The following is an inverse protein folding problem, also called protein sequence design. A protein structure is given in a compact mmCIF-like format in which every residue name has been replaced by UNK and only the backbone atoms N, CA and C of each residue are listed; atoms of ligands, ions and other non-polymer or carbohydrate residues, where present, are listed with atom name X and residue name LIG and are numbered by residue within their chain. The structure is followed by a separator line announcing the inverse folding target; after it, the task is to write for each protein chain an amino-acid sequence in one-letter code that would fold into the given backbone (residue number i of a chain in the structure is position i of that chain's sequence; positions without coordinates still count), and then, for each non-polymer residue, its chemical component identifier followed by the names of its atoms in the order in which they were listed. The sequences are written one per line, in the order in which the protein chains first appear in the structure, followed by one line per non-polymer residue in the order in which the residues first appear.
data_IF_647697672012
#
_entry.id   IF_647697672012
#
_cell.length_a   1.000
_cell.length_b   1.000
_cell.length_c   1.000
_cell.angle_alpha   90.00
_cell.angle_beta   90.00
_cell.angle_gamma   90.00
#
_symmetry.space_group_name_H-M   'P 1'
#
loop_
_entity.id
_entity.type
_entity.pdbx_description
1 polymer ?
#
# COMPACT_ATOMS: atom_id res chain seq x y z
N UNK A 1 -6.12 12.15 9.14
CA UNK A 1 -5.52 10.93 8.47
C UNK A 1 -4.93 10.69 8.74
N UNK A 2 -4.34 9.31 8.78
CA UNK A 2 -2.74 8.76 9.15
C UNK A 2 -2.35 8.95 8.17
N UNK A 3 -0.89 9.40 8.83
CA UNK A 3 0.09 9.71 7.82
C UNK A 3 0.91 8.48 7.83
N UNK A 4 1.93 7.59 6.30
CA UNK A 4 2.62 6.71 6.19
C UNK A 4 3.86 6.97 5.46
N UNK A 5 4.59 6.01 5.94
CA UNK A 5 5.51 6.10 4.65
C UNK A 5 6.31 5.30 4.47
N UNK A 6 7.34 4.75 3.42
CA UNK A 6 8.38 3.81 2.92
C UNK A 6 8.95 3.24 4.47
N UNK A 7 8.77 1.86 4.70
CA UNK A 7 9.92 1.99 5.47
C UNK A 7 11.19 0.93 4.95
N UNK A 8 11.11 0.37 3.48
CA UNK A 8 11.85 -0.20 3.00
C UNK A 8 12.27 0.70 1.27
N UNK A 9 13.76 0.42 0.74
CA UNK A 9 13.87 1.02 -0.77
C UNK A 9 13.37 -0.51 -1.52
N UNK A 10 13.32 0.41 -2.75
CA UNK A 10 12.71 -0.80 -3.63
C UNK A 10 13.82 -2.15 -4.12
N UNK A 11 14.92 -2.45 -3.61
CA UNK A 11 16.16 -2.89 -3.57
C UNK A 11 15.32 -4.68 -2.39
N UNK A 12 15.53 -3.44 -1.23
CA UNK A 12 14.57 -4.40 -0.38
C UNK A 12 13.38 -5.03 -0.26
N UNK A 13 12.38 -4.09 -0.93
CA UNK A 13 11.39 -4.96 -1.40
C UNK A 13 11.02 -6.20 -2.27
N UNK A 14 12.31 -5.79 -3.28
CA UNK A 14 12.54 -6.69 -4.27
C UNK A 14 12.29 -7.84 -3.99
N UNK A 15 13.93 -7.95 -2.93
CA UNK A 15 14.28 -9.28 -2.19
C UNK A 15 13.26 -9.97 -1.17
N UNK A 16 12.69 -9.31 -0.50
CA UNK A 16 11.39 -9.50 0.04
C UNK A 16 10.17 -10.69 -0.91
N UNK A 17 10.38 -10.05 -2.32
CA UNK A 17 9.25 -10.58 -3.05
C UNK A 17 9.74 -11.98 -4.11
N UNK A 18 10.66 -12.15 -3.61
CA UNK A 18 11.31 -13.20 -5.04
C UNK A 18 11.16 -14.61 -4.62
N UNK A 19 10.72 -15.24 -6.14
CA UNK A 19 10.27 -16.54 -5.91
C UNK A 19 8.97 -16.58 -5.17
N UNK A 20 7.98 -15.30 -4.97
CA UNK A 20 6.57 -15.56 -4.55
C UNK A 20 5.64 -15.00 -6.06
N UNK A 21 4.57 -14.91 -5.90
CA UNK A 21 3.25 -14.26 -6.65
C UNK A 21 2.52 -13.70 -5.91
N UNK A 22 2.63 -12.50 -6.77
CA UNK A 22 2.26 -10.78 -5.78
C UNK A 22 1.04 -10.35 -6.25
N UNK A 23 0.39 -10.11 -5.53
CA UNK A 23 -1.18 -9.57 -5.34
C UNK A 23 -1.10 -8.14 -4.70
N UNK A 24 -1.05 -6.98 -5.65
CA UNK A 24 -0.80 -5.90 -5.12
C UNK A 24 -2.22 -5.04 -4.89
N UNK A 25 -2.05 -4.67 -3.27
CA UNK A 25 -3.82 -3.84 -2.60
C UNK A 25 -3.21 -2.61 -2.28
N UNK A 26 -4.09 -1.58 -2.83
CA UNK A 26 -4.09 -0.07 -2.37
C UNK A 26 -5.01 0.89 -1.73
N UNK A 27 -4.47 1.33 -1.13
CA UNK A 27 -5.87 1.84 -0.57
C UNK A 27 -5.78 3.64 -0.67
N UNK A 28 -6.66 3.82 -1.36
CA UNK A 28 -6.71 5.17 -2.58
C UNK A 28 -7.06 6.29 -1.65
N UNK A 29 -7.47 6.60 -0.21
CA UNK A 29 -7.91 7.19 0.51
C UNK A 29 -6.17 8.14 1.15
N UNK A 30 -6.08 7.65 2.57
CA UNK A 30 -5.27 8.17 3.13
C UNK A 30 -3.42 7.73 2.18
N UNK A 31 -3.23 6.76 1.84
CA UNK A 31 -1.92 6.19 1.26
C UNK A 31 -1.76 7.21 -0.02
N UNK A 32 -2.76 7.89 -0.91
CA UNK A 32 -2.83 7.83 -2.25
C UNK A 32 -1.94 9.68 -1.44
N UNK A 33 -2.99 9.95 -0.61
CA UNK A 33 -2.16 11.44 -0.60
C UNK A 33 -0.95 11.51 0.12
N UNK A 34 0.00 10.62 0.50
CA UNK A 34 1.13 10.26 1.47
C UNK A 34 2.09 9.87 0.22
N UNK A 35 2.42 10.52 -0.02
CA UNK A 35 3.68 10.99 -1.44
C UNK A 35 3.12 10.12 -2.72
N UNK A 36 1.94 9.81 -3.10
CA UNK A 36 1.04 8.98 -3.93
C UNK A 36 1.15 7.43 -3.94
N UNK A 37 1.89 6.76 -2.26
CA UNK A 37 1.82 5.34 -2.21
C UNK A 37 0.46 4.64 -2.47
N UNK A 38 -0.34 5.41 -2.23
CA UNK A 38 -1.97 4.42 -2.19
C UNK A 38 -2.61 4.95 -3.71
N UNK A 39 -1.76 5.44 -4.71
CA UNK A 39 -2.70 5.99 -5.63
C UNK A 39 -2.47 4.40 -6.96
N UNK A 40 -3.66 4.61 -7.76
CA UNK A 40 -3.49 4.41 -9.17
C UNK A 40 -2.13 4.19 -9.66
N UNK A 41 -2.14 4.87 -10.02
CA UNK A 41 -0.54 5.46 -10.71
C UNK A 41 0.47 4.72 -10.40
N UNK A 42 0.38 5.15 -8.79
CA UNK A 42 2.08 4.34 -8.20
C UNK A 42 1.88 3.13 -8.23
N UNK A 43 0.44 2.38 -8.08
CA UNK A 43 0.13 0.67 -7.88
C UNK A 43 0.77 -0.08 -9.24
N UNK A 44 0.20 1.03 -10.69
CA UNK A 44 0.77 0.67 -11.86
C UNK A 44 2.03 0.72 -11.68
N UNK A 45 2.81 1.93 -11.76
CA UNK A 45 4.18 1.64 -11.90
C UNK A 45 5.04 0.88 -11.24
N UNK A 46 4.57 0.27 -9.96
CA UNK A 46 4.90 -0.50 -9.05
C UNK A 46 5.12 -1.85 -9.98
N UNK A 47 3.78 -2.19 -9.97
CA UNK A 47 3.16 -3.62 -10.88
C UNK A 47 4.52 -3.67 -12.29
N UNK A 48 4.25 -2.45 -12.78
CA UNK A 48 5.65 -2.54 -14.29
C UNK A 48 6.72 -2.93 -13.80
N UNK A 49 7.09 -2.43 -12.91
CA UNK A 49 8.58 -2.29 -12.14
C UNK A 49 8.87 -3.81 -11.76
N UNK A 50 7.94 -4.17 -10.53
CA UNK A 50 8.18 -5.44 -10.34
C UNK A 50 8.08 -6.62 -11.28
N UNK A 51 7.27 -6.89 -12.27
CA UNK A 51 7.15 -7.77 -13.43
C UNK A 51 8.45 -7.47 -14.09
N UNK A 52 9.01 -6.69 -14.33
CA UNK A 52 10.15 -6.21 -15.13
C UNK A 52 11.02 -6.62 -14.95
N UNK A 53 11.40 -6.72 -13.33
CA UNK A 53 12.22 -8.06 -12.63
C UNK A 53 12.08 -8.97 -12.19
N UNK A 54 10.83 -9.60 -13.00
CA UNK A 54 11.02 -11.40 -12.68
C UNK A 54 9.93 -11.86 -11.80
N UNK A 55 9.03 -10.44 -10.92
CA UNK A 55 7.56 -11.14 -9.98
C UNK A 55 6.99 -11.63 -11.24
N UNK A 56 6.06 -12.01 -10.74
CA UNK A 56 4.90 -12.89 -10.71
C UNK A 56 3.83 -12.09 -10.28
N UNK A 57 3.44 -11.05 -10.65
CA UNK A 57 2.06 -10.06 -10.22
C UNK A 57 1.06 -10.25 -10.93
N UNK A 58 0.15 -10.41 -10.21
CA UNK A 58 -1.16 -11.32 -10.41
C UNK A 58 -2.48 -10.02 -10.84
N UNK A 59 -2.04 -9.02 -9.97
CA UNK A 59 -2.70 -7.57 -10.74
C UNK A 59 -2.90 -6.82 -9.26
N UNK A 60 -3.84 -5.94 -9.71
CA UNK A 60 -4.25 -4.94 -8.53
C UNK A 60 -5.11 -4.43 -8.11
N UNK A 61 -5.48 -4.54 -6.90
CA UNK A 61 -6.80 -4.09 -6.43
C UNK A 61 -6.20 -2.73 -5.59
N UNK A 62 -7.64 -2.06 -5.68
CA UNK A 62 -8.08 -0.91 -5.35
C UNK A 62 -9.18 -1.08 -4.23
N UNK A 63 -8.80 -0.80 -3.19
CA UNK A 63 -9.64 -0.42 -1.58
C UNK A 63 -9.53 1.29 -1.55
N UNK A 64 -11.16 1.77 -1.47
CA UNK A 64 -10.98 3.40 -0.67
C UNK A 64 -10.15 3.22 0.72
N UNK A 65 -11.03 2.95 1.77
CA UNK A 65 -10.66 2.87 3.13
C UNK A 65 -10.50 1.49 3.77
N UNK A 66 -9.25 0.95 3.22
CA UNK A 66 -8.83 -0.74 3.90
C UNK A 66 -8.99 -0.63 5.46
N UNK A 67 -8.84 0.71 6.31
CA UNK A 67 -9.16 0.27 8.01
C UNK A 67 -10.79 0.34 7.83
N UNK A 68 -11.57 0.42 6.96
CA UNK A 68 -12.66 -0.35 7.55
C UNK A 68 -12.89 -1.80 7.16
N UNK A 69 -13.26 -2.71 7.59
CA UNK A 69 -13.36 -4.12 7.51
C UNK A 69 -14.27 -4.50 6.33
N UNK A 70 -15.42 -3.73 6.64
CA UNK A 70 -16.14 -3.89 5.28
C UNK A 70 -16.08 -3.77 3.63
N UNK A 71 -15.26 -2.51 3.84
CA UNK A 71 -14.67 -1.87 2.73
C UNK A 71 -13.84 -2.85 2.31
N UNK A 72 -12.89 -3.07 2.61
CA UNK A 72 -11.77 -4.66 2.40
C UNK A 72 -12.73 -6.19 1.57
N UNK A 73 -13.99 -6.22 2.62
CA UNK A 73 -14.70 -7.58 2.17
C UNK A 73 -14.99 -7.44 1.47
N UNK A 74 -16.11 -6.14 0.62
CA UNK A 74 -16.46 -6.09 -0.56
C UNK A 74 -15.99 -5.96 -1.49
N UNK A 75 -14.53 -5.10 -1.24
CA UNK A 75 -13.46 -5.56 -2.09
C UNK A 75 -13.34 -6.71 -2.78
N UNK A 76 -12.81 -7.39 -1.23
CA UNK A 76 -12.34 -8.42 -1.90
C UNK A 76 -13.37 -10.11 -2.62
N UNK A 77 -14.47 -9.51 -2.33
CA UNK A 77 -15.50 -10.60 -3.02
C UNK A 77 -15.46 -10.54 -4.45
N UNK A 78 -14.87 -9.53 -4.89
CA UNK A 78 -15.22 -8.97 -6.47
C UNK A 78 -13.89 -9.05 -6.95
N UNK A 79 -12.43 -9.64 -6.12
CA UNK A 79 -11.03 -9.08 -6.39
C UNK A 79 -10.03 -10.61 -7.13
N UNK A 80 -10.81 -11.48 -6.75
CA UNK A 80 -10.00 -12.73 -7.70
C UNK A 80 -9.02 -12.85 -6.32
N UNK A 81 -9.10 -12.54 -5.30
CA UNK A 81 -7.79 -12.52 -4.27
C UNK A 81 -7.08 -14.20 -4.41
N UNK A 82 -7.56 -15.15 -5.04
CA UNK A 82 -6.65 -16.58 -4.76
C UNK A 82 -5.74 -16.74 -6.17
N UNK A 83 -4.81 -16.83 -5.97
CA UNK A 83 -3.45 -17.21 -7.12
C UNK A 83 -2.34 -16.51 -6.71
N UNK A 84 -2.64 -16.07 -6.01
CA UNK A 84 -0.91 -15.13 -5.43
C UNK A 84 -0.82 -15.84 -3.79
N UNK A 85 0.94 -15.78 -3.87
CA UNK A 85 1.36 -16.33 -2.60
C UNK A 85 1.10 -15.03 -1.60
N UNK A 86 0.94 -13.84 -1.82
CA UNK A 86 1.22 -12.75 -1.07
C UNK A 86 0.50 -11.77 -1.65
N UNK A 87 -0.04 -11.21 -0.76
CA UNK A 87 -0.75 -9.57 -1.09
C UNK A 87 0.04 -7.97 -0.56
N UNK A 88 0.80 -7.69 -1.52
CA UNK A 88 1.45 -6.32 -1.11
C UNK A 88 0.95 -5.53 -0.95
N UNK A 89 0.38 -5.17 0.43
CA UNK A 89 -0.51 -3.84 0.95
C UNK A 89 0.34 -2.24 0.87
N UNK A 90 -0.42 -1.30 0.05
CA UNK A 90 0.03 -0.03 0.21
C UNK A 90 -0.83 -0.04 0.35
N UNK A 91 -0.91 0.74 2.35
CA UNK A 91 -1.72 1.23 3.32
C UNK A 91 -1.34 1.31 4.50
N UNK A 92 -2.16 2.00 5.55
CA UNK A 92 -1.60 2.16 6.79
C UNK A 92 -1.78 1.00 7.53
N UNK A 93 -1.12 0.51 8.63
CA UNK A 93 -0.84 -0.86 9.55
C UNK A 93 -2.29 -1.31 9.96
N UNK A 94 -3.38 -0.46 10.19
CA UNK A 94 -4.47 -0.79 10.21
C UNK A 94 -5.51 -1.25 9.09
N UNK A 95 -5.13 -0.87 7.56
CA UNK A 95 -5.71 -1.29 6.62
C UNK A 95 -4.59 -2.30 6.10
N UNK A 96 -3.42 -2.92 6.25
CA UNK A 96 -3.12 -4.11 6.10
C UNK A 96 -3.32 -5.53 6.90
N UNK A 97 -3.37 -5.01 8.23
CA UNK A 97 -4.15 -6.29 9.19
C UNK A 97 -5.77 -6.08 9.17
N UNK A 98 -6.77 -5.40 8.55
CA UNK A 98 -7.62 -5.88 8.11
C UNK A 98 -7.84 -6.60 6.96
N UNK A 99 -6.95 -6.26 5.85
CA UNK A 99 -6.76 -6.83 4.71
C UNK A 99 -6.34 -8.67 4.73
N UNK A 100 -5.22 -8.83 5.87
CA UNK A 100 -5.06 -9.98 6.30
C UNK A 100 -6.36 -10.88 7.07
N UNK A 101 -7.14 -10.18 8.21
CA UNK A 101 -8.24 -10.61 8.82
C UNK A 101 -9.24 -10.98 7.84
N UNK A 102 -9.72 -10.30 7.06
CA UNK A 102 -10.97 -10.78 6.25
C UNK A 102 -10.42 -11.60 4.58
N UNK A 103 -9.01 -11.78 4.09
CA UNK A 103 -8.66 -12.40 3.12
C UNK A 103 -8.27 -13.44 3.98
N UNK A 104 -7.79 -13.68 5.07
CA UNK A 104 -6.62 -14.77 4.90
C UNK A 104 -5.36 -15.35 4.97
N UNK A 105 -5.21 -14.18 3.68
CA UNK A 105 -3.85 -14.47 3.30
C UNK A 105 -2.92 -13.79 3.82
N UNK A 106 -1.36 -14.08 3.65
CA UNK A 106 -0.42 -13.55 4.12
C UNK A 106 0.00 -11.92 3.49
N UNK A 107 0.31 -10.89 4.28
CA UNK A 107 0.20 -9.82 3.91
C UNK A 107 1.64 -8.55 3.92
N UNK A 108 2.42 -8.56 3.12
CA UNK A 108 3.83 -7.81 3.62
C UNK A 108 2.97 -6.32 2.92
N UNK A 109 3.63 -5.83 3.90
CA UNK A 109 3.44 -4.04 4.11
C UNK A 109 4.81 -3.51 3.44
N UNK A 110 5.34 -2.42 2.86
CA UNK A 110 6.58 -2.17 3.10
C UNK A 110 6.03 -0.81 3.63
N UNK A 111 4.86 -0.29 3.98
CA UNK A 111 4.48 0.86 4.29
C UNK A 111 4.12 1.13 6.09
N UNK A 112 5.19 1.68 6.76
CA UNK A 112 5.00 2.11 8.13
C UNK A 112 3.93 3.47 8.07
N UNK A 113 3.09 3.45 9.57
CA UNK A 113 2.44 4.14 9.85
C UNK A 113 2.89 5.12 11.05
N UNK A 114 3.05 6.33 10.03
CA UNK A 114 3.43 7.68 11.72
C UNK A 114 2.69 7.88 12.40
N UNK A 115 1.51 8.20 11.88
CA UNK A 115 0.54 8.56 13.26
C UNK A 115 -0.73 9.52 12.73
N UNK A 116 -1.47 10.45 13.73
CA UNK A 116 -2.30 11.07 12.36
C UNK A 116 -1.44 12.29 12.33
N UNK A 117 -2.53 12.87 11.53
CA UNK A 117 -1.67 14.55 10.75
C UNK A 117 -3.26 14.99 9.98
N UNK A 118 -2.55 16.07 9.22
CA UNK A 118 -3.22 16.77 8.13
C UNK A 118 -2.69 17.16 7.12
N UNK A 119 -3.70 18.13 6.04
CA UNK A 119 -2.85 18.32 4.66
C UNK A 119 -3.20 20.22 5.19
N UNK A 120 -2.17 20.63 5.02
CA UNK A 120 -1.91 22.11 4.76
C UNK A 120 -2.53 22.66 3.54
N UNK A 121 -2.79 23.98 3.54
CA UNK A 121 -3.63 24.32 2.28
C UNK A 121 -3.06 24.02 0.47
N UNK A 122 -1.61 23.97 0.91
CA UNK A 122 -1.22 23.21 -0.40
C UNK A 122 -1.26 21.84 -0.15
N UNK A 123 -1.90 21.01 0.17
CA UNK A 123 -2.10 19.81 0.19
C UNK A 123 -1.26 18.77 0.15
N UNK A 124 0.07 19.12 1.10
CA UNK A 124 1.40 19.00 1.78
C UNK A 124 0.56 18.15 3.03
N UNK A 125 0.87 16.57 3.60
CA UNK A 125 1.15 15.77 4.59
C UNK A 125 1.68 16.79 5.21
N UNK A 126 1.24 16.78 6.75
CA UNK A 126 1.51 17.51 7.67
C UNK A 126 1.55 16.87 8.95
N UNK A 127 2.38 16.50 9.95
CA UNK A 127 1.81 15.91 11.21
C UNK A 127 1.67 17.12 12.38
N UNK A 128 0.88 16.42 13.68
CA UNK A 128 0.47 17.40 14.28
C UNK A 128 0.97 18.67 14.83
N UNK A 129 2.48 18.11 14.88
CA UNK A 129 3.34 19.64 15.20
C UNK A 129 3.78 20.22 14.12
N UNK A 130 2.83 20.62 12.68
CA UNK A 130 3.09 21.00 11.63
C UNK A 130 4.29 20.62 10.83
N UNK A 131 5.24 19.66 11.24
CA UNK A 131 6.18 19.20 10.52
C UNK A 131 6.03 18.16 9.43
N UNK A 132 6.78 18.34 8.40
CA UNK A 132 6.49 17.27 7.25
C UNK A 132 7.56 15.68 7.15
N UNK A 133 6.62 14.99 6.48
CA UNK A 133 7.12 13.78 6.26
C UNK A 133 8.54 13.65 5.42
N UNK A 134 9.50 12.54 5.95
CA UNK A 134 10.84 12.48 5.28
C UNK A 134 10.84 12.59 4.03
N UNK A 135 11.47 13.19 3.46
CA UNK A 135 11.51 13.65 1.66
C UNK A 135 12.27 12.51 1.16
N UNK A 136 12.32 10.77 1.92
CA UNK A 136 13.02 9.92 1.37
C UNK A 136 11.82 9.19 0.77
N UNK A 137 10.88 9.58 0.40
CA UNK A 137 9.89 8.95 -0.95
C UNK A 137 10.55 8.85 -2.37
N UNK A 138 11.46 8.31 -2.55
CA UNK A 138 11.58 7.84 -4.12
C UNK A 138 10.69 6.69 -4.33
N UNK A 139 10.04 7.37 -5.22
CA UNK A 139 8.98 6.27 -5.96
C UNK A 139 9.44 4.90 -5.57
N UNK A 140 8.68 3.66 -5.41
CA UNK A 140 8.92 2.39 -5.95
C UNK A 140 9.13 2.24 -7.45
#
# INVERSE_FOLDING_TARGET
MMLMERCCDYPELLESLRGRSVLIWSCSICASLCNGIGSKASAESLSDRLTSDGIDVKGIIMTGAACIMSKVRSTSDDSGIDGSDVILALSCNMGADNISRVTGKDVMNPIITIGYGYLDDDGIPRLPDGSTLSSKSSPF
#
